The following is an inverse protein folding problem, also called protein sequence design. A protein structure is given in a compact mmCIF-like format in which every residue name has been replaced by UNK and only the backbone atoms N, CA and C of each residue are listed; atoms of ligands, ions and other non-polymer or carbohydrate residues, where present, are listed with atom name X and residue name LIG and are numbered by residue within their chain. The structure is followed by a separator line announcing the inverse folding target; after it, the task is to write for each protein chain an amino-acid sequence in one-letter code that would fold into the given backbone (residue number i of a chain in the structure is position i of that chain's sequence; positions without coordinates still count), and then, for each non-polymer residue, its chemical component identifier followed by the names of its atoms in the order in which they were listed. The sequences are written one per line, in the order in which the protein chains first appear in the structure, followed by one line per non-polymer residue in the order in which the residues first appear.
data_IF_766519386503
#
_entry.id   IF_766519386503
#
_cell.length_a   1.000
_cell.length_b   1.000
_cell.length_c   1.000
_cell.angle_alpha   90.00
_cell.angle_beta   90.00
_cell.angle_gamma   90.00
#
_symmetry.space_group_name_H-M   'P 1'
#
loop_
_entity.id
_entity.type
_entity.pdbx_description
1 polymer ?
#
# COMPACT_ATOMS: atom_id res chain seq x y z
N UNK A 1 6.65 -14.43 -16.65
CA UNK A 1 6.90 -13.43 -15.82
C UNK A 1 5.91 -12.18 -16.47
N UNK A 2 4.92 -12.16 -15.37
CA UNK A 2 4.05 -11.07 -15.45
C UNK A 2 4.32 -9.21 -14.87
N UNK A 3 4.10 -8.82 -16.16
CA UNK A 3 4.86 -7.43 -16.30
C UNK A 3 3.74 -6.80 -15.69
N UNK A 4 4.62 -6.30 -14.48
CA UNK A 4 3.44 -4.98 -14.14
C UNK A 4 3.08 -3.78 -14.94
N UNK A 5 2.02 -3.27 -15.27
CA UNK A 5 1.53 -2.04 -15.07
C UNK A 5 2.20 -0.97 -15.02
N UNK A 6 3.16 -0.65 -15.22
CA UNK A 6 3.37 0.85 -14.45
C UNK A 6 2.74 2.34 -15.07
N UNK A 7 1.94 2.49 -15.88
CA UNK A 7 1.35 3.08 -16.11
C UNK A 7 1.01 4.45 -15.47
N UNK A 8 0.32 3.83 -14.35
CA UNK A 8 -0.27 4.94 -13.24
C UNK A 8 0.48 5.62 -12.43
N UNK A 9 1.06 4.45 -12.02
CA UNK A 9 2.41 4.97 -11.71
C UNK A 9 3.61 5.81 -12.03
N UNK A 10 3.79 6.03 -13.52
CA UNK A 10 4.27 7.15 -14.01
C UNK A 10 3.87 8.06 -14.39
N UNK A 11 2.40 8.19 -14.15
CA UNK A 11 1.72 9.46 -14.69
C UNK A 11 1.74 10.16 -13.06
N UNK A 12 1.94 9.20 -12.07
CA UNK A 12 1.37 10.24 -10.59
C UNK A 12 2.88 10.70 -10.48
N UNK A 13 4.43 10.19 -10.74
CA UNK A 13 5.97 10.55 -10.66
C UNK A 13 5.74 11.82 -11.74
N UNK A 14 4.91 11.82 -12.76
CA UNK A 14 4.99 13.22 -13.73
C UNK A 14 4.42 14.02 -13.03
N UNK A 15 3.00 13.97 -12.62
CA UNK A 15 2.60 15.02 -11.76
C UNK A 15 3.61 15.60 -10.55
N UNK A 16 3.83 14.78 -9.42
CA UNK A 16 5.04 15.22 -8.93
C UNK A 16 6.32 16.26 -9.51
N UNK A 17 7.01 15.35 -10.22
CA UNK A 17 7.61 16.03 -11.02
C UNK A 17 7.51 17.68 -11.61
N UNK A 18 6.08 17.93 -11.88
CA UNK A 18 5.25 19.44 -12.52
C UNK A 18 5.04 20.06 -10.75
N UNK A 19 5.14 19.59 -9.82
CA UNK A 19 5.15 20.65 -8.90
C UNK A 19 4.07 20.34 -8.40
N UNK A 20 2.73 19.42 -8.78
CA UNK A 20 1.78 19.27 -8.49
C UNK A 20 1.58 18.54 -7.11
N UNK A 21 0.12 18.49 -6.51
CA UNK A 21 -0.45 17.93 -5.01
C UNK A 21 -0.40 16.39 -5.69
N UNK A 22 0.24 15.82 -4.72
CA UNK A 22 -0.08 14.23 -4.65
C UNK A 22 -0.20 13.39 -3.51
N UNK A 23 -0.78 12.93 -3.37
CA UNK A 23 -1.29 11.74 -2.35
C UNK A 23 -0.78 10.93 -2.13
N UNK A 24 0.05 10.21 -1.48
CA UNK A 24 0.95 8.81 -0.82
C UNK A 24 0.64 7.74 0.00
N UNK A 25 -0.60 7.19 -0.03
CA UNK A 25 -1.11 5.81 0.93
C UNK A 25 -0.35 4.96 1.14
N UNK A 26 -0.61 4.59 2.86
CA UNK A 26 0.20 3.50 3.08
C UNK A 26 -0.79 2.54 3.94
N UNK A 27 -1.10 1.27 3.13
CA UNK A 27 -2.32 0.61 4.10
C UNK A 27 -2.12 -0.71 4.23
N UNK A 28 -2.07 -0.99 5.28
CA UNK A 28 -1.66 -2.83 5.98
C UNK A 28 -1.82 -2.99 7.32
N UNK A 29 -1.14 -3.79 7.95
CA UNK A 29 -0.91 -4.65 9.16
C UNK A 29 0.06 -3.69 9.93
N UNK A 30 0.56 -4.02 11.10
CA UNK A 30 1.68 -3.56 11.79
C UNK A 30 2.90 -3.02 11.23
N UNK A 31 3.43 -3.29 10.15
CA UNK A 31 4.64 -3.39 9.50
C UNK A 31 4.30 -2.04 8.59
N UNK A 32 3.53 -2.18 8.13
CA UNK A 32 2.75 -0.70 7.99
C UNK A 32 2.29 0.95 9.02
N UNK A 33 1.73 0.09 9.90
CA UNK A 33 1.27 1.26 11.05
C UNK A 33 2.78 1.77 12.13
N UNK A 34 4.09 1.30 11.88
CA UNK A 34 5.23 1.58 12.56
C UNK A 34 5.96 0.62 13.64
N UNK A 35 5.06 -0.34 14.02
CA UNK A 35 5.85 -1.26 14.50
C UNK A 35 6.87 -1.90 14.75
N UNK A 36 7.48 -2.32 16.13
CA UNK A 36 8.29 -2.29 16.21
C UNK A 36 9.62 -1.51 15.54
N UNK A 37 9.17 -0.49 14.80
CA UNK A 37 10.33 0.66 14.71
C UNK A 37 10.45 1.70 15.44
N UNK A 38 12.22 1.81 15.87
CA UNK A 38 12.82 2.37 16.99
C UNK A 38 12.22 4.31 16.76
N UNK A 39 11.70 4.60 15.59
CA UNK A 39 11.38 6.04 15.42
C UNK A 39 10.84 5.87 14.26
N UNK A 40 9.58 6.83 14.36
CA UNK A 40 9.01 6.56 12.92
C UNK A 40 9.39 6.81 11.65
N UNK A 41 10.66 7.84 11.19
CA UNK A 41 11.20 8.16 10.49
C UNK A 41 12.08 6.92 9.86
N UNK A 42 12.01 5.33 10.74
CA UNK A 42 12.72 4.26 10.33
C UNK A 42 11.27 3.55 9.91
N UNK A 43 10.20 3.20 10.08
CA UNK A 43 8.90 2.55 9.27
C UNK A 43 9.03 2.98 7.73
N UNK A 44 9.18 1.98 6.96
CA UNK A 44 9.11 1.63 5.66
C UNK A 44 8.28 2.83 4.96
N UNK A 45 7.24 2.75 5.11
CA UNK A 45 6.25 3.87 5.15
C UNK A 45 6.82 5.14 4.88
N UNK A 46 7.20 5.64 5.82
CA UNK A 46 7.98 6.94 6.01
C UNK A 46 9.12 7.17 5.28
N UNK A 47 10.09 5.86 5.05
CA UNK A 47 11.20 6.28 4.64
C UNK A 47 10.85 6.18 2.62
N UNK A 48 9.65 5.40 2.61
CA UNK A 48 9.56 5.86 1.07
C UNK A 48 8.96 7.02 0.59
N UNK A 49 8.30 7.61 1.56
CA UNK A 49 7.68 9.06 1.79
C UNK A 49 8.49 10.06 1.10
N UNK A 50 9.66 10.10 2.05
CA UNK A 50 10.83 10.68 2.34
C UNK A 50 11.69 10.59 1.11
N UNK A 51 11.54 9.49 0.34
CA UNK A 51 12.29 9.33 -0.57
C UNK A 51 11.46 10.22 -2.17
N UNK A 52 10.21 10.11 -1.79
CA UNK A 52 9.16 11.24 -2.73
C UNK A 52 9.53 12.33 -2.72
N UNK A 53 9.97 13.00 -1.59
CA UNK A 53 10.19 14.23 -1.12
C UNK A 53 11.63 15.00 -1.90
N UNK A 54 12.07 13.92 -1.51
CA UNK A 54 13.73 13.75 -1.85
C UNK A 54 13.45 13.79 -3.36
N UNK A 55 13.01 13.02 -4.28
CA UNK A 55 13.30 12.68 -5.37
C UNK A 55 11.96 14.09 -6.60
N UNK A 56 11.27 14.28 -6.01
CA UNK A 56 10.12 15.62 -6.64
C UNK A 56 10.26 16.63 -5.49
N UNK A 57 11.16 17.60 -5.35
CA UNK A 57 11.25 18.56 -4.22
C UNK A 57 10.11 19.47 -4.45
N UNK A 58 9.96 19.64 -5.76
CA UNK A 58 8.60 20.73 -6.18
C UNK A 58 7.75 20.19 -5.70
N UNK A 59 6.72 18.99 -5.53
CA UNK A 59 5.54 18.58 -5.32
C UNK A 59 5.16 18.79 -3.93
N UNK A 60 3.61 19.17 -4.08
CA UNK A 60 3.27 19.43 -2.35
C UNK A 60 2.75 17.62 -2.64
N UNK A 61 3.64 17.09 -1.49
CA UNK A 61 3.35 15.42 -0.63
C UNK A 61 1.96 15.55 0.07
N UNK A 62 1.65 14.79 -0.03
CA UNK A 62 0.47 14.09 1.44
C UNK A 62 0.97 13.17 1.60
N UNK A 63 0.86 12.70 3.06
CA UNK A 63 1.54 11.29 3.91
C UNK A 63 0.15 10.86 4.51
N UNK A 64 -0.46 10.13 3.82
CA UNK A 64 -1.67 9.05 4.76
C UNK A 64 -0.95 7.56 5.00
N UNK A 65 -1.04 7.53 6.60
CA UNK A 65 -0.76 6.08 6.77
C UNK A 65 -2.17 5.35 7.79
N UNK A 66 -2.29 4.18 6.86
CA UNK A 66 -3.68 3.48 7.50
C UNK A 66 -3.21 2.17 8.01
N UNK A 67 -2.10 1.95 8.79
CA UNK A 67 -1.68 1.02 9.01
C UNK A 67 -2.38 0.60 10.54
N UNK A 68 -2.71 -0.72 10.46
CA UNK A 68 -3.64 -0.94 11.98
C UNK A 68 -2.48 -2.04 12.33
N UNK A 69 -2.23 -2.51 13.28
CA UNK A 69 -1.39 -3.63 13.94
C UNK A 69 -2.24 -4.58 13.93
N UNK A 70 -2.20 -5.83 13.81
CA UNK A 70 -2.91 -7.28 14.02
C UNK A 70 -3.96 -7.33 13.39
N UNK A 71 -4.15 -6.56 12.36
CA UNK A 71 -5.51 -7.05 10.89
C UNK A 71 -4.79 -7.24 9.61
N UNK A 72 -5.58 -8.32 9.13
CA UNK A 72 -5.39 -8.83 7.90
C UNK A 72 -6.39 -8.00 6.66
N UNK A 73 -6.14 -8.38 5.65
CA UNK A 73 -6.73 -8.15 4.20
C UNK A 73 -8.37 -7.98 4.31
N UNK A 74 -9.14 -9.02 5.50
CA UNK A 74 -10.76 -8.83 5.78
C UNK A 74 -11.32 -7.69 6.43
N UNK A 75 -10.30 -7.49 7.29
CA UNK A 75 -10.24 -6.32 7.89
C UNK A 75 -9.97 -4.93 7.03
N UNK A 76 -9.28 -4.86 6.40
CA UNK A 76 -8.73 -3.67 5.36
C UNK A 76 -10.40 -3.77 4.51
N UNK A 77 -10.73 -4.71 3.94
CA UNK A 77 -11.46 -4.14 2.68
C UNK A 77 -12.94 -3.31 3.45
N UNK A 78 -13.30 -3.70 4.47
CA UNK A 78 -14.65 -3.13 5.65
C UNK A 78 -13.52 -1.97 5.87
N UNK A 79 -12.69 -1.23 5.75
CA UNK A 79 -12.27 0.23 6.30
C UNK A 79 -11.54 0.91 5.26
N UNK A 80 -11.02 0.26 3.83
CA UNK A 80 -10.27 0.89 3.40
C UNK A 80 -11.21 2.27 2.54
N UNK A 81 -12.38 2.70 2.54
CA UNK A 81 -12.98 3.71 2.10
C UNK A 81 -12.20 4.90 3.09
N UNK A 82 -12.80 4.53 4.20
CA UNK A 82 -12.86 5.54 5.52
C UNK A 82 -11.01 5.82 5.56
N UNK A 83 -10.44 4.77 5.84
CA UNK A 83 -8.89 4.98 6.30
C UNK A 83 -8.14 5.03 5.10
N UNK A 84 -8.30 5.47 3.65
CA UNK A 84 -7.33 5.58 2.76
C UNK A 84 -7.98 6.11 1.67
N UNK A 85 -9.19 5.85 0.71
CA UNK A 85 -9.32 6.74 -0.28
C UNK A 85 -10.54 7.40 -0.39
N UNK A 86 -11.11 8.19 0.84
CA UNK A 86 -11.41 9.05 1.03
C UNK A 86 -10.53 10.29 0.71
N UNK A 87 -9.35 9.83 1.00
CA UNK A 87 -8.06 10.78 0.95
C UNK A 87 -7.84 10.92 -0.62
N UNK A 88 -8.63 10.60 -1.30
CA UNK A 88 -8.27 10.40 -2.96
C UNK A 88 -6.81 10.24 -3.22
N UNK A 89 -5.95 8.88 -3.20
CA UNK A 89 -4.44 9.14 -2.86
C UNK A 89 -4.08 8.82 -4.81
N UNK A 90 -2.90 9.05 -4.94
CA UNK A 90 -2.31 8.88 -6.11
C UNK A 90 -1.41 7.60 -6.30
N UNK A 91 -1.49 7.05 -4.99
CA UNK A 91 -0.49 6.11 -5.27
C UNK A 91 -0.43 4.94 -3.52
N UNK A 92 -0.58 3.93 -3.92
CA UNK A 92 -0.95 3.38 -2.62
C UNK A 92 0.49 2.18 -2.57
N UNK A 93 0.74 1.80 -1.18
CA UNK A 93 1.38 0.58 -1.02
C UNK A 93 0.30 -0.39 0.00
N UNK A 94 0.20 -1.88 -0.22
CA UNK A 94 -0.85 -1.86 0.44
C UNK A 94 -0.13 -3.55 0.74
N UNK A 95 0.13 -3.70 2.21
CA UNK A 95 0.72 -4.68 2.82
C UNK A 95 -0.11 -5.54 3.92
N UNK A 96 -0.30 -6.69 3.69
CA UNK A 96 -1.47 -7.58 4.39
C UNK A 96 -0.48 -9.00 4.51
N UNK A 97 0.50 -9.36 3.73
CA UNK A 97 0.88 -10.97 3.16
C UNK A 97 1.04 -10.95 4.61
N UNK A 98 1.51 -10.88 5.68
CA UNK A 98 2.47 -11.28 6.75
C UNK A 98 1.27 -11.30 7.90
N UNK A 99 0.14 -10.78 7.35
CA UNK A 99 -1.08 -11.36 8.63
C UNK A 99 -2.22 -11.99 7.87
N UNK A 100 -2.52 -12.02 6.51
CA UNK A 100 -3.56 -13.22 5.74
C UNK A 100 -2.86 -14.34 6.09
N UNK A 101 -3.63 -15.79 5.98
CA UNK A 101 -3.54 -16.90 6.45
C UNK A 101 -3.53 -17.37 4.71
N UNK A 102 -3.23 -18.44 4.27
CA UNK A 102 -2.97 -19.09 3.06
C UNK A 102 -3.62 -19.84 2.63
N UNK A 103 -5.25 -19.12 2.46
CA UNK A 103 -6.35 -19.39 2.66
C UNK A 103 -7.25 -18.81 1.29
N UNK A 104 -8.17 -19.59 0.68
CA UNK A 104 -8.95 -18.76 -0.09
C UNK A 104 -9.88 -17.37 0.45
N UNK A 105 -9.90 -17.79 1.61
CA UNK A 105 -10.93 -16.71 2.07
C UNK A 105 -9.94 -15.28 1.94
N UNK A 106 -8.95 -15.25 2.20
CA UNK A 106 -8.09 -14.23 2.44
C UNK A 106 -7.24 -13.89 0.49
N UNK A 107 -6.94 -14.52 0.02
CA UNK A 107 -7.10 -14.29 -1.36
C UNK A 107 -8.63 -13.23 -2.11
N UNK A 108 -9.57 -13.65 -1.76
CA UNK A 108 -10.80 -13.62 -2.14
C UNK A 108 -10.83 -11.64 -1.39
N UNK A 109 -10.71 -11.53 -0.44
CA UNK A 109 -10.97 -10.51 0.54
C UNK A 109 -9.72 -9.11 -0.02
N UNK A 110 -8.64 -10.12 -0.01
CA UNK A 110 -7.35 -9.43 -0.71
C UNK A 110 -7.55 -8.69 -1.96
N UNK A 111 -8.10 -9.59 -3.04
CA UNK A 111 -8.64 -9.59 -4.27
C UNK A 111 -9.58 -8.29 -3.94
N UNK A 112 -10.89 -8.74 -3.50
CA UNK A 112 -11.83 -7.16 -3.09
C UNK A 112 -11.48 -5.63 -3.20
N UNK A 113 -10.12 -6.43 -1.84
CA UNK A 113 -9.43 -4.90 -1.36
C UNK A 113 -8.65 -3.76 -2.72
N UNK A 114 -7.82 -4.83 -3.75
CA UNK A 114 -7.30 -4.16 -4.51
C UNK A 114 -7.74 -3.79 -5.85
N UNK A 115 -8.91 -4.46 -5.94
CA UNK A 115 -9.99 -4.03 -7.18
C UNK A 115 -10.55 -2.49 -6.64
N UNK A 116 -10.88 -2.71 -5.19
CA UNK A 116 -11.71 -1.17 -5.01
C UNK A 116 -10.72 -0.64 -4.97
N UNK A 117 -9.59 -0.33 -4.97
CA UNK A 117 -8.54 0.55 -5.11
C UNK A 117 -8.42 0.92 -6.65
N UNK A 118 -8.40 0.13 -7.19
CA UNK A 118 -8.12 0.42 -8.84
C UNK A 118 -9.23 0.68 -9.73
N UNK A 119 -10.47 0.55 -8.95
CA UNK A 119 -11.80 1.55 -9.72
C UNK A 119 -12.39 2.56 -8.50
N UNK A 120 -11.15 3.14 -7.97
CA UNK A 120 -11.39 4.61 -7.41
C UNK A 120 -11.26 5.72 -8.14
N UNK A 121 -11.93 6.65 -7.81
CA UNK A 121 -12.43 8.22 -8.54
C UNK A 121 -10.89 8.28 -8.94
N UNK A 122 -9.94 8.53 -7.49
CA UNK A 122 -8.42 8.93 -8.02
C UNK A 122 -7.80 7.76 -8.78
N UNK A 123 -8.43 6.93 -9.16
CA UNK A 123 -7.37 5.77 -10.09
C UNK A 123 -5.49 5.63 -10.06
N UNK A 124 -5.69 5.54 -8.29
CA UNK A 124 -4.42 5.05 -8.01
C UNK A 124 -3.80 4.33 -8.72
N UNK A 125 -2.10 4.21 -8.74
CA UNK A 125 -1.25 3.95 -8.63
C UNK A 125 -1.62 2.70 -7.25
N UNK A 126 -1.36 1.45 -7.64
CA UNK A 126 -1.20 0.22 -6.42
C UNK A 126 0.32 -0.42 -6.50
N UNK A 127 0.81 -0.44 -5.11
CA UNK A 127 1.37 -1.47 -5.35
C UNK A 127 1.74 -2.33 -4.02
N UNK A 128 1.54 -3.93 -4.46
CA UNK A 128 1.49 -4.71 -3.97
C UNK A 128 2.80 -5.27 -3.01
N UNK A 129 2.74 -4.80 -1.45
CA UNK A 129 4.26 -5.22 -0.86
C UNK A 129 3.85 -6.60 -0.20
N UNK A 130 4.80 -7.38 -0.80
CA UNK A 130 4.43 -8.94 -0.20
C UNK A 130 5.30 -9.34 0.91
N UNK A 131 5.63 -9.11 1.59
CA UNK A 131 6.42 -9.40 2.97
C UNK A 131 6.82 -10.93 3.44
N UNK A 132 7.60 -11.65 3.49
CA UNK A 132 7.40 -13.10 4.07
C UNK A 132 8.28 -13.28 6.12
N UNK A 133 7.47 -14.18 6.18
CA UNK A 133 7.77 -14.45 7.58
C UNK A 133 8.94 -15.89 7.26
N UNK A 134 10.18 -15.15 7.93
CA UNK A 134 11.43 -15.85 7.98
C UNK A 134 11.70 -17.72 8.36
N UNK A 135 10.65 -17.30 8.96
CA UNK A 135 10.48 -18.77 10.65
C UNK A 135 9.66 -19.76 10.07
N UNK A 136 8.58 -19.62 9.31
CA UNK A 136 7.45 -20.24 9.40
C UNK A 136 6.73 -20.63 7.79
N UNK A 137 7.44 -20.45 6.94
CA UNK A 137 7.01 -20.80 5.92
C UNK A 137 5.44 -20.66 5.34
N UNK A 138 4.90 -19.91 6.33
CA UNK A 138 3.20 -19.59 6.30
C UNK A 138 3.07 -18.29 6.16
N UNK A 139 2.95 -17.73 4.62
CA UNK A 139 2.63 -16.83 4.43
C UNK A 139 1.99 -16.23 3.08
N UNK A 140 1.01 -15.87 3.58
CA UNK A 140 -0.28 -15.53 1.94
C UNK A 140 0.63 -15.34 0.88
N UNK A 141 1.62 -15.18 0.85
CA UNK A 141 1.89 -14.73 -0.73
C UNK A 141 2.00 -15.25 -1.80
N UNK A 142 1.95 -16.93 -1.80
CA UNK A 142 1.37 -17.10 -3.17
C UNK A 142 0.12 -17.28 -3.33
N UNK A 143 -1.15 -16.60 -2.45
CA UNK A 143 -2.09 -16.08 -2.68
C UNK A 143 -2.25 -15.03 -3.04
N UNK A 144 -1.53 -13.91 -2.79
CA UNK A 144 -1.46 -12.50 -2.75
C UNK A 144 -0.77 -12.34 -4.50
N UNK A 145 0.25 -13.23 -4.47
CA UNK A 145 0.77 -13.20 -6.10
C UNK A 145 -0.65 -13.85 -7.44
N UNK A 146 -1.36 -14.19 -7.20
CA UNK A 146 -2.77 -14.25 -7.79
C UNK A 146 -3.38 -13.56 -8.44
N UNK A 147 -3.48 -12.44 -7.79
CA UNK A 147 -3.85 -11.06 -7.97
C UNK A 147 -3.33 -10.29 -8.51
#
# INVERSE_FOLDING_TARGET
MYKSDLTRLKACMRRAEAGEDVTLGFFGGSITQDSLATKHEYCYAYRVFQWWEKTFPKAKLHYVNGGIGGTTSHYGVSRVVTDMLMYQPDFVVVDFSVNDEPEKFFQETYEGLVRRMLTWSSVPAVLLLNNDFYDTGKNAQEYHNQI
#
